data_IF_931739452468
#
_entry.id   IF_931739452468
#
_cell.length_a   1.000
_cell.length_b   1.000
_cell.length_c   1.000
_cell.angle_alpha   90.00
_cell.angle_beta   90.00
_cell.angle_gamma   90.00
#
_symmetry.space_group_name_H-M   'P 1'
#
loop_
_entity.id
_entity.type
_entity.pdbx_description
1 polymer ?
#
# COMPACT_ATOMS: atom_id res chain seq x y z
N UNK A 1 -9.90 8.64 -23.54
CA UNK A 1 -8.80 7.81 -23.20
C UNK A 1 -8.82 7.52 -21.69
N UNK A 2 -9.22 6.24 -21.13
CA UNK A 2 -9.40 5.72 -19.94
C UNK A 2 -8.63 6.27 -18.90
N UNK A 3 -8.81 6.98 -17.91
CA UNK A 3 -7.89 7.77 -16.80
C UNK A 3 -7.76 6.76 -15.82
N UNK A 4 -7.03 5.22 -16.18
CA UNK A 4 -6.71 4.50 -15.40
C UNK A 4 -5.39 4.66 -14.60
N UNK A 5 -5.69 5.14 -13.44
CA UNK A 5 -4.35 5.44 -12.69
C UNK A 5 -4.01 4.44 -12.36
N UNK A 6 -4.43 2.97 -11.85
CA UNK A 6 -3.27 1.72 -11.21
C UNK A 6 -4.77 0.76 -12.16
N UNK A 7 -3.73 -0.04 -12.91
CA UNK A 7 -3.91 -0.69 -13.66
C UNK A 7 -3.03 -2.51 -12.75
N UNK A 8 -3.88 -3.46 -12.39
CA UNK A 8 -3.39 -4.24 -11.81
C UNK A 8 -3.78 -5.77 -12.62
N UNK A 9 -2.52 -6.57 -13.20
CA UNK A 9 -2.49 -8.06 -14.03
C UNK A 9 -1.97 -8.50 -13.05
N UNK A 10 -3.06 -9.90 -13.41
CA UNK A 10 -2.99 -11.37 -13.00
C UNK A 10 -1.62 -11.28 -11.64
N UNK A 11 -1.43 -10.57 -10.65
CA UNK A 11 -1.16 -10.56 -9.15
C UNK A 11 -1.60 -12.15 -8.57
N UNK A 12 -0.39 -12.66 -7.68
CA UNK A 12 -0.29 -13.75 -7.44
C UNK A 12 1.09 -13.70 -6.42
N UNK A 13 0.08 -14.06 -5.00
CA UNK A 13 1.13 -14.18 -3.96
C UNK A 13 1.03 -15.05 -3.04
N UNK A 14 2.02 -16.34 -2.97
CA UNK A 14 1.96 -17.30 -2.25
C UNK A 14 2.74 -17.37 -0.76
N UNK A 15 2.44 -17.26 0.56
CA UNK A 15 3.75 -17.67 1.16
C UNK A 15 3.67 -19.26 1.84
N UNK A 16 5.49 -19.46 1.95
CA UNK A 16 5.63 -20.68 3.02
C UNK A 16 4.93 -20.58 4.52
N UNK A 17 3.99 -21.46 4.91
CA UNK A 17 3.41 -21.44 6.28
C UNK A 17 4.70 -22.45 7.23
N UNK A 18 4.93 -21.67 8.24
CA UNK A 18 5.90 -22.38 9.30
C UNK A 18 5.10 -23.83 9.95
N UNK A 19 5.76 -24.54 10.58
CA UNK A 19 4.63 -25.62 11.53
C UNK A 19 3.88 -24.90 12.80
N UNK A 20 4.11 -23.89 13.28
CA UNK A 20 3.46 -23.17 13.72
C UNK A 20 2.52 -22.83 13.39
N UNK A 21 2.33 -21.83 12.20
CA UNK A 21 0.95 -22.07 11.56
C UNK A 21 0.35 -22.56 10.38
N UNK A 22 0.54 -24.00 10.29
CA UNK A 22 0.58 -24.99 9.71
C UNK A 22 -0.55 -25.92 11.47
N UNK A 23 -0.23 -25.50 12.77
CA UNK A 23 -0.89 -26.56 13.69
C UNK A 23 -2.00 -24.51 14.07
N UNK A 24 -1.95 -24.09 13.65
CA UNK A 24 -3.11 -22.76 14.26
C UNK A 24 -3.91 -23.21 12.92
N UNK A 25 -3.86 -22.59 11.30
CA UNK A 25 -4.77 -22.93 10.55
C UNK A 25 -5.53 -24.77 10.59
N UNK A 26 -4.60 -25.91 11.34
CA UNK A 26 -5.42 -26.92 11.44
C UNK A 26 -5.06 -27.79 10.31
N UNK A 27 -3.98 -26.92 9.28
CA UNK A 27 -3.75 -27.52 7.60
C UNK A 27 -2.35 -28.08 7.68
N UNK A 28 -2.28 -29.46 6.95
CA UNK A 28 -0.87 -29.71 6.29
C UNK A 28 -0.04 -29.00 5.16
N UNK A 29 -1.20 -28.30 4.96
CA UNK A 29 -0.42 -27.73 3.67
C UNK A 29 1.14 -26.88 4.26
N UNK A 30 2.21 -26.66 3.27
CA UNK A 30 3.12 -25.97 3.40
C UNK A 30 2.91 -24.53 2.72
N UNK A 31 2.32 -24.13 2.06
CA UNK A 31 2.32 -23.16 1.42
C UNK A 31 0.42 -22.59 1.77
N UNK A 32 0.49 -21.42 1.67
CA UNK A 32 -1.02 -20.38 1.66
C UNK A 32 -0.80 -19.12 0.43
N UNK A 33 -1.46 -19.47 -0.69
CA UNK A 33 -1.96 -18.61 -1.69
C UNK A 33 -2.71 -17.84 -0.92
N UNK A 34 -2.48 -16.43 -0.79
CA UNK A 34 -2.58 -14.90 -0.22
C UNK A 34 -3.66 -14.64 -1.60
N UNK A 35 -2.50 -14.38 -2.48
CA UNK A 35 -3.76 -13.67 -3.66
C UNK A 35 -3.49 -14.58 -4.85
N UNK A 36 -4.65 -14.75 -5.60
CA UNK A 36 -4.85 -15.60 -6.77
C UNK A 36 -5.16 -14.99 -8.03
N UNK A 37 -4.58 -14.59 -8.71
CA UNK A 37 -4.18 -14.37 -10.41
C UNK A 37 -5.92 -12.37 -10.11
N UNK A 38 -5.21 -11.72 -9.36
CA UNK A 38 -6.04 -10.87 -9.23
C UNK A 38 -5.45 -9.20 -10.12
N UNK A 39 -6.73 -9.25 -11.12
CA UNK A 39 -6.70 -8.24 -11.92
C UNK A 39 -8.15 -7.06 -11.58
N UNK A 40 -7.32 -5.79 -11.56
CA UNK A 40 -8.76 -4.80 -11.95
C UNK A 40 -7.54 -3.50 -11.98
N UNK A 41 -8.65 -2.65 -12.23
CA UNK A 41 -8.66 -1.32 -12.63
C UNK A 41 -8.83 -0.25 -11.82
N UNK A 42 -8.48 0.63 -11.19
CA UNK A 42 -9.18 1.87 -10.71
C UNK A 42 -8.82 2.76 -11.36
N UNK A 43 -9.42 4.04 -11.38
CA UNK A 43 -9.42 5.45 -12.12
C UNK A 43 -8.95 6.53 -11.52
N UNK A 44 -8.36 7.46 -11.80
CA UNK A 44 -8.84 8.81 -11.46
C UNK A 44 -9.70 9.20 -10.95
N UNK A 45 -9.47 10.16 -9.50
CA UNK A 45 -10.65 10.89 -9.02
C UNK A 45 -11.80 9.52 -8.26
N UNK A 46 -11.54 8.15 -8.52
CA UNK A 46 -12.41 7.81 -8.00
C UNK A 46 -11.92 6.79 -6.87
N UNK A 47 -13.04 6.37 -5.40
CA UNK A 47 -12.83 5.45 -4.17
C UNK A 47 -12.79 4.32 -4.56
N UNK A 48 -12.03 3.24 -4.95
CA UNK A 48 -12.12 2.11 -5.09
C UNK A 48 -11.95 1.23 -4.11
N UNK A 49 -12.48 -0.17 -3.83
CA UNK A 49 -13.10 -0.60 -2.63
C UNK A 49 -12.37 -1.74 -2.89
N UNK A 50 -11.65 -2.65 -1.98
CA UNK A 50 -11.44 -4.23 -1.91
C UNK A 50 -12.33 -4.94 -0.82
N UNK A 51 -13.07 -5.91 -1.63
CA UNK A 51 -13.82 -6.06 -0.04
C UNK A 51 -13.86 -7.34 -0.16
N UNK A 52 -14.17 -8.33 1.04
CA UNK A 52 -13.93 -9.69 1.14
C UNK A 52 -13.37 -9.95 2.73
N UNK A 53 -14.11 -11.28 2.71
CA UNK A 53 -13.52 -11.22 4.78
C UNK A 53 -12.21 -12.07 5.09
N UNK A 54 -12.07 -11.70 6.14
CA UNK A 54 -10.69 -11.94 6.94
C UNK A 54 -9.80 -13.24 6.06
N UNK A 55 -9.15 -12.36 5.51
CA UNK A 55 -8.34 -14.01 4.79
C UNK A 55 -8.31 -14.02 3.49
N UNK A 56 -8.57 -12.85 2.94
CA UNK A 56 -9.16 -12.64 1.58
C UNK A 56 -7.87 -12.07 1.07
N UNK A 57 -6.78 -11.63 1.42
CA UNK A 57 -5.63 -11.02 0.50
C UNK A 57 -5.76 -9.90 0.18
N UNK A 58 -6.55 -9.33 0.86
CA UNK A 58 -6.87 -7.60 0.92
C UNK A 58 -5.80 -6.95 1.23
N UNK A 59 -4.81 -7.10 2.38
CA UNK A 59 -3.79 -6.35 3.04
C UNK A 59 -2.75 -6.81 2.25
N UNK A 60 -2.47 -8.49 1.91
CA UNK A 60 -1.60 -8.39 0.83
C UNK A 60 -1.60 -7.81 -0.28
N UNK A 61 -2.84 -7.89 -0.84
CA UNK A 61 -2.86 -7.20 -2.67
C UNK A 61 -2.60 -5.26 -2.21
N UNK A 62 -2.99 -4.67 -1.15
CA UNK A 62 -2.56 -3.56 -0.71
C UNK A 62 -0.96 -3.44 -0.56
N UNK A 63 -0.29 -4.48 -0.11
CA UNK A 63 1.13 -4.57 0.55
C UNK A 63 1.96 -4.81 -1.26
N UNK A 64 1.75 -5.37 -1.61
CA UNK A 64 2.17 -5.79 -3.47
C UNK A 64 2.59 -4.02 -4.12
N UNK A 65 0.89 -3.36 -4.13
CA UNK A 65 0.44 -2.17 -4.56
C UNK A 65 1.35 -1.24 -4.00
N UNK A 66 1.76 -0.89 -2.84
CA UNK A 66 2.57 -0.16 -1.67
C UNK A 66 4.15 -0.62 -2.52
N UNK A 67 4.72 -1.66 -2.83
CA UNK A 67 5.61 -2.08 -2.93
C UNK A 67 6.55 -2.66 -1.71
N UNK A 68 5.61 -2.96 -0.86
CA UNK A 68 6.03 -3.80 0.41
C UNK A 68 6.38 -5.08 0.10
N UNK A 69 6.00 -5.55 -0.50
CA UNK A 69 6.26 -7.23 -0.86
C UNK A 69 5.75 -7.32 -2.78
N UNK A 70 6.49 -8.13 -2.85
CA UNK A 70 7.02 -8.45 -4.05
C UNK A 70 6.27 -9.26 -4.87
N UNK A 71 5.09 -8.93 -5.80
CA UNK A 71 4.39 -10.63 -6.46
C UNK A 71 5.13 -11.14 -6.80
N UNK A 72 4.31 -12.74 -6.88
CA UNK A 72 5.35 -13.87 -7.17
C UNK A 72 4.78 -13.91 -9.02
N UNK A 73 4.26 -14.04 -9.22
CA UNK A 73 3.62 -13.68 -10.32
C UNK A 73 2.64 -12.05 -10.57
N UNK A 74 2.12 -11.49 -12.33
CA UNK A 74 1.75 -10.35 -12.24
C UNK A 74 2.54 -9.30 -12.20
N UNK A 75 2.10 -7.92 -12.39
CA UNK A 75 2.58 -7.01 -11.95
C UNK A 75 1.30 -5.72 -11.88
N UNK A 76 1.64 -4.97 -11.11
CA UNK A 76 0.82 -2.79 -11.07
C UNK A 76 1.48 -2.12 -11.40
N UNK A 77 0.89 -1.04 -12.53
CA UNK A 77 1.09 -0.11 -13.12
C UNK A 77 0.45 0.82 -12.26
N UNK A 78 1.19 2.38 -11.47
CA UNK A 78 1.08 2.70 -10.82
C UNK A 78 1.19 4.55 -11.41
N UNK A 79 0.20 5.43 -11.49
CA UNK A 79 1.02 6.21 -12.38
C UNK A 79 1.67 6.37 -13.30
N UNK A 80 1.95 5.00 -14.04
CA UNK A 80 2.50 4.60 -15.22
C UNK A 80 3.51 3.79 -14.93
N UNK A 81 4.15 3.80 -13.53
CA UNK A 81 5.08 3.01 -13.10
C UNK A 81 4.75 1.33 -12.17
N UNK A 82 5.77 0.17 -12.90
CA UNK A 82 5.81 -0.85 -12.79
C UNK A 82 5.80 -1.39 -10.97
N UNK A 83 4.76 -1.60 -10.38
CA UNK A 83 5.28 -1.76 -8.61
C UNK A 83 6.69 -3.04 -8.76
N UNK A 84 7.19 -3.35 -9.65
CA UNK A 84 7.95 -4.78 -9.81
C UNK A 84 9.50 -3.96 -10.05
N UNK A 85 9.34 -2.92 -11.01
CA UNK A 85 10.53 -2.44 -11.42
C UNK A 85 11.00 -1.27 -11.42
N UNK A 86 10.11 -0.45 -11.04
CA UNK A 86 9.68 1.00 -10.41
C UNK A 86 9.58 1.40 -9.53
N UNK A 87 9.60 0.35 -8.59
CA UNK A 87 9.38 0.31 -7.43
C UNK A 87 9.27 2.28 -6.17
N UNK A 88 10.77 2.48 -6.33
CA UNK A 88 10.61 3.85 -6.27
C UNK A 88 9.74 4.82 -7.02
N UNK A 89 9.81 4.96 -7.99
CA UNK A 89 8.80 5.99 -8.51
C UNK A 89 7.28 5.49 -8.04
N UNK A 90 6.89 4.29 -7.65
CA UNK A 90 5.69 4.13 -7.08
C UNK A 90 5.80 4.96 -5.98
N UNK A 91 6.51 4.79 -5.01
CA UNK A 91 6.61 5.02 -3.39
C UNK A 91 6.58 6.61 -3.83
N UNK A 92 7.00 7.47 -4.97
CA UNK A 92 6.83 9.01 -4.60
C UNK A 92 5.45 9.40 -5.34
N UNK A 93 4.47 8.43 -6.13
CA UNK A 93 3.16 8.76 -6.40
C UNK A 93 2.38 8.36 -5.67
N UNK A 94 2.37 7.28 -4.63
CA UNK A 94 1.21 6.94 -3.49
C UNK A 94 1.73 7.44 -2.02
N UNK A 95 0.31 7.65 -1.09
CA UNK A 95 0.08 7.52 0.30
C UNK A 95 -0.20 6.31 0.79
N UNK A 96 0.25 5.53 1.90
CA UNK A 96 -0.18 4.74 1.95
C UNK A 96 -0.17 4.45 3.66
N UNK A 97 -1.43 4.31 4.11
CA UNK A 97 -1.91 3.86 5.60
C UNK A 97 -2.38 2.80 5.98
N UNK A 98 -1.81 1.94 7.18
CA UNK A 98 -2.42 0.72 7.73
C UNK A 98 -2.99 0.80 9.01
N UNK A 99 -3.67 0.29 9.40
CA UNK A 99 -4.11 0.11 10.77
C UNK A 99 -3.01 -0.75 11.89
N UNK A 100 -1.80 -0.89 11.33
CA UNK A 100 -0.73 -1.45 12.23
C UNK A 100 0.24 -0.24 12.32
N UNK A 101 0.13 0.84 11.26
CA UNK A 101 0.91 1.66 12.11
C UNK A 101 0.55 2.74 13.68
N UNK A 102 1.10 2.41 14.21
CA UNK A 102 1.35 2.84 15.37
C UNK A 102 2.00 3.76 15.51
N UNK A 103 1.84 5.22 16.22
CA UNK A 103 2.60 6.38 16.42
C UNK A 103 3.07 6.24 17.62
N UNK A 104 4.16 6.30 18.09
CA UNK A 104 4.18 6.47 19.71
C UNK A 104 4.18 7.68 20.38
N UNK A 105 3.95 7.89 21.55
CA UNK A 105 2.50 8.55 22.19
C UNK A 105 3.81 10.38 22.19
N UNK A 106 4.76 10.27 22.20
CA UNK A 106 5.53 11.65 21.81
C UNK A 106 5.72 12.16 21.01
N UNK A 107 5.31 11.32 20.00
CA UNK A 107 5.20 12.31 18.35
C UNK A 107 3.94 12.91 18.57
N UNK A 108 4.38 14.34 18.54
CA UNK A 108 3.50 15.39 17.84
C UNK A 108 3.06 15.21 16.21
N UNK A 109 1.40 15.92 15.91
CA UNK A 109 1.09 16.46 14.50
C UNK A 109 2.53 17.51 13.91
N UNK A 110 2.60 18.17 14.35
CA UNK A 110 4.33 19.42 13.92
C UNK A 110 5.29 17.97 13.53
N UNK A 111 5.70 17.42 14.67
CA UNK A 111 6.85 16.66 14.28
C UNK A 111 6.35 15.42 12.90
N UNK A 112 5.67 15.00 13.20
CA UNK A 112 5.02 13.72 11.83
C UNK A 112 4.54 14.50 10.93
N UNK A 113 4.57 15.39 10.63
CA UNK A 113 4.10 16.74 9.16
C UNK A 113 5.69 16.61 8.71
N UNK A 114 6.83 17.49 9.68
CA UNK A 114 7.83 18.12 9.31
C UNK A 114 8.38 16.76 8.56
N UNK A 115 8.62 15.72 9.54
CA UNK A 115 9.21 14.11 9.01
C UNK A 115 9.01 13.66 7.93
N UNK A 116 7.86 13.49 7.92
CA UNK A 116 7.22 13.24 6.66
C UNK A 116 7.67 13.80 5.09
N UNK A 117 7.79 15.52 5.57
CA UNK A 117 7.98 16.43 4.36
C UNK A 117 9.37 16.07 4.29
N UNK A 118 10.46 16.03 5.63
CA UNK A 118 11.83 15.80 5.04
C UNK A 118 11.85 14.53 4.22
N UNK A 119 11.32 13.39 4.36
CA UNK A 119 11.40 12.38 3.92
C UNK A 119 10.97 11.64 2.35
N UNK A 120 9.64 12.77 2.27
CA UNK A 120 9.38 12.89 0.80
C UNK A 120 9.95 14.03 -0.11
N UNK A 121 11.11 15.22 0.75
CA UNK A 121 11.69 15.94 -0.24
C UNK A 121 11.10 17.22 -0.24
N UNK A 122 9.83 17.02 0.05
CA UNK A 122 8.54 18.64 0.36
C UNK A 122 9.43 19.71 0.27
N UNK A 123 9.50 21.06 -0.75
CA UNK A 123 10.02 21.92 -0.55
C UNK A 123 9.67 22.77 0.53
N UNK A 124 10.62 24.09 1.13
CA UNK A 124 10.05 24.64 2.83
C UNK A 124 8.97 25.58 2.35
N UNK A 125 8.96 25.95 1.15
CA UNK A 125 7.73 26.65 0.97
C UNK A 125 6.28 26.35 0.68
N UNK A 126 6.46 25.21 0.30
CA UNK A 126 5.39 23.92 0.30
C UNK A 126 4.96 23.49 1.43
N UNK A 127 5.72 23.39 2.32
CA UNK A 127 5.43 22.69 3.67
C UNK A 127 4.87 23.54 4.68
N UNK A 128 5.19 25.08 4.79
CA UNK A 128 4.88 26.37 5.54
C UNK A 128 3.13 26.13 5.20
N UNK A 129 2.59 26.28 4.19
CA UNK A 129 1.17 26.13 3.29
C UNK A 129 0.18 25.38 3.37
N UNK A 130 1.22 23.56 2.97
CA UNK A 130 0.38 22.57 2.89
C UNK A 130 -0.06 22.53 4.77
N UNK A 131 1.43 22.85 5.60
CA UNK A 131 0.88 22.53 6.84
C UNK A 131 -0.06 23.12 7.60
N UNK A 132 -0.40 24.56 7.51
CA UNK A 132 -1.57 25.19 7.27
C UNK A 132 -2.92 25.03 7.19
N UNK A 133 -2.76 24.75 5.84
CA UNK A 133 -3.80 24.34 5.26
C UNK A 133 -4.57 22.67 5.60
N UNK A 134 -3.75 21.97 6.55
CA UNK A 134 -3.88 20.47 6.85
C UNK A 134 -4.50 20.86 8.25
N UNK A 135 -4.32 21.46 8.99
CA UNK A 135 -4.68 21.70 10.59
C UNK A 135 -5.85 22.24 10.62
N UNK A 136 -5.79 23.53 9.87
CA UNK A 136 -7.19 24.33 9.43
C UNK A 136 -8.48 23.30 9.41
N UNK A 137 -7.98 22.21 8.52
CA UNK A 137 -9.06 21.45 8.14
C UNK A 137 -9.51 20.32 9.41
N UNK A 138 -8.42 19.54 10.02
CA UNK A 138 -8.45 18.85 10.81
C UNK A 138 -8.36 19.68 12.44
N UNK A 139 -8.18 20.12 13.02
CA UNK A 139 -8.24 21.32 14.04
C UNK A 139 -6.65 21.26 14.51
#
# INVERSE_FOLDING_TARGET
MDNVLLHAEGLCKTFALSKKQQKIEHTGAKKRVAVNHLSFDAMEGEIFGLLGPNGAGKTTTLRMLATLIKPDEGDAVIGGYSVQKEAEQVRRKIGFLTSELRLEEFFTPNYLFDFFSDLHQVPANLRKERKKHLFEIFG
#
